data_IF_570077522083
#
_entry.id   IF_570077522083
#
_cell.length_a   1.000
_cell.length_b   1.000
_cell.length_c   1.000
_cell.angle_alpha   90.00
_cell.angle_beta   90.00
_cell.angle_gamma   90.00
#
_symmetry.space_group_name_H-M   'P 1'
#
loop_
_entity.id
_entity.type
_entity.pdbx_description
1 polymer ?
#
# COMPACT_ATOMS: atom_id res chain seq x y z
N UNK A 1 -6.48 26.30 -38.74
CA UNK A 1 -6.35 26.67 -36.99
C UNK A 1 -7.25 27.67 -37.11
N UNK A 2 -6.90 28.90 -37.65
CA UNK A 2 -8.13 30.05 -37.54
C UNK A 2 -9.29 30.05 -37.99
N UNK A 3 -9.64 28.88 -38.44
CA UNK A 3 -11.08 29.43 -39.05
C UNK A 3 -11.07 30.30 -40.16
N UNK A 4 -10.11 30.69 -41.36
CA UNK A 4 -10.33 31.15 -42.34
C UNK A 4 -10.69 30.98 -44.00
N UNK A 5 -12.07 31.01 -44.38
CA UNK A 5 -12.53 30.71 -45.67
C UNK A 5 -11.09 30.98 -46.83
N UNK A 6 -10.79 30.44 -47.37
CA UNK A 6 -11.64 28.83 -48.17
C UNK A 6 -11.14 27.96 -47.56
N UNK A 7 -11.00 27.74 -46.27
CA UNK A 7 -10.12 26.66 -45.51
C UNK A 7 -11.81 25.87 -44.68
N UNK A 8 -11.18 24.03 -45.05
CA UNK A 8 -12.35 23.49 -43.89
C UNK A 8 -12.49 23.70 -42.14
N UNK A 9 -11.61 24.58 -42.01
CA UNK A 9 -11.75 24.74 -40.61
C UNK A 9 -12.74 25.78 -40.15
N UNK A 10 -13.18 27.05 -41.29
CA UNK A 10 -14.33 27.58 -41.17
C UNK A 10 -15.54 27.56 -41.03
N UNK A 11 -16.05 26.32 -41.96
CA UNK A 11 -17.72 25.67 -41.72
C UNK A 11 -17.64 24.66 -40.05
N UNK A 12 -16.49 24.56 -40.09
CA UNK A 12 -16.17 23.94 -38.76
C UNK A 12 -16.80 24.50 -37.49
N UNK A 13 -15.81 25.74 -37.49
CA UNK A 13 -15.77 26.52 -36.26
C UNK A 13 -17.69 27.69 -36.16
N UNK A 14 -17.85 27.56 -37.51
CA UNK A 14 -19.52 28.28 -37.36
C UNK A 14 -19.81 27.35 -37.13
N UNK A 15 -20.34 26.42 -36.93
CA UNK A 15 -21.38 24.90 -36.45
C UNK A 15 -21.08 25.42 -35.18
N UNK A 16 -20.29 25.57 -34.43
CA UNK A 16 -19.81 25.15 -33.03
C UNK A 16 -20.08 26.95 -32.71
N UNK A 17 -20.32 27.57 -33.17
CA UNK A 17 -21.41 28.96 -33.19
C UNK A 17 -22.61 28.51 -33.23
N UNK A 18 -23.31 28.33 -34.47
CA UNK A 18 -24.53 27.46 -34.83
C UNK A 18 -25.31 26.73 -33.19
N UNK A 19 -24.26 25.76 -33.16
CA UNK A 19 -24.97 24.77 -31.71
C UNK A 19 -24.75 25.38 -30.85
N UNK A 20 -24.20 26.39 -30.78
CA UNK A 20 -23.95 27.16 -28.54
C UNK A 20 -25.14 28.40 -29.00
N UNK A 21 -25.51 28.85 -30.47
CA UNK A 21 -26.98 30.05 -30.53
C UNK A 21 -27.88 29.36 -30.33
N UNK A 22 -28.15 27.77 -30.27
CA UNK A 22 -29.77 26.86 -30.35
C UNK A 22 -29.71 26.76 -28.91
N UNK A 23 -28.54 26.81 -27.98
CA UNK A 23 -29.10 26.45 -26.52
C UNK A 23 -29.71 27.33 -25.88
N UNK A 24 -29.96 27.42 -24.74
CA UNK A 24 -30.89 28.66 -23.83
C UNK A 24 -30.38 28.49 -22.62
N UNK A 25 -30.74 29.61 -22.15
CA UNK A 25 -30.67 30.26 -20.78
C UNK A 25 -29.00 30.34 -20.47
N UNK A 26 -28.63 29.76 -19.52
CA UNK A 26 -27.19 30.13 -18.64
C UNK A 26 -26.12 29.56 -19.15
N UNK A 27 -26.62 28.11 -19.73
CA UNK A 27 -26.16 27.28 -20.98
C UNK A 27 -25.56 27.94 -22.05
N UNK A 28 -26.25 28.73 -22.92
CA UNK A 28 -25.87 29.51 -24.35
C UNK A 28 -25.24 30.24 -23.85
N UNK A 29 -24.92 30.96 -23.12
CA UNK A 29 -24.34 32.33 -22.56
C UNK A 29 -22.68 31.70 -22.01
N UNK A 30 -22.53 30.84 -21.07
CA UNK A 30 -21.05 30.24 -20.83
C UNK A 30 -20.66 29.55 -22.25
N UNK A 31 -21.31 28.36 -23.00
CA UNK A 31 -21.23 28.25 -24.32
C UNK A 31 -20.36 28.95 -25.28
N UNK A 32 -21.43 29.88 -25.64
CA UNK A 32 -20.90 30.74 -26.53
C UNK A 32 -19.78 31.93 -26.54
N UNK A 33 -19.80 32.27 -24.57
CA UNK A 33 -18.67 32.97 -24.47
C UNK A 33 -17.56 32.40 -24.22
N UNK A 34 -17.52 31.18 -23.76
CA UNK A 34 -16.04 30.19 -24.33
C UNK A 34 -15.85 29.67 -25.64
N UNK A 35 -16.48 29.56 -26.44
CA UNK A 35 -16.03 29.56 -27.91
C UNK A 35 -15.86 31.00 -28.65
N UNK A 36 -16.18 31.65 -28.37
CA UNK A 36 -15.96 32.88 -29.03
C UNK A 36 -14.91 33.37 -28.37
N UNK A 37 -14.18 33.13 -26.99
CA UNK A 37 -12.80 33.54 -26.43
C UNK A 37 -12.42 32.71 -27.02
N UNK A 38 -12.40 31.64 -26.85
CA UNK A 38 -11.36 30.30 -27.36
C UNK A 38 -11.11 30.22 -29.02
N UNK A 39 -11.76 30.85 -29.45
CA UNK A 39 -11.75 30.83 -31.07
C UNK A 39 -10.96 32.04 -31.37
N UNK A 40 -11.37 33.37 -30.60
CA UNK A 40 -10.34 34.69 -30.92
C UNK A 40 -8.77 34.74 -30.12
N UNK A 41 -8.63 33.64 -29.33
CA UNK A 41 -7.39 33.59 -28.58
C UNK A 41 -6.76 32.53 -29.85
N UNK A 42 -7.58 31.70 -30.39
CA UNK A 42 -7.15 30.41 -31.60
C UNK A 42 -6.80 31.22 -33.00
N UNK A 43 -7.48 32.27 -33.21
CA UNK A 43 -6.88 33.40 -34.44
C UNK A 43 -5.56 33.94 -33.93
N UNK A 44 -6.00 34.73 -32.59
CA UNK A 44 -4.76 35.62 -32.15
C UNK A 44 -3.44 34.99 -32.19
N UNK A 45 -3.09 33.69 -31.61
CA UNK A 45 -2.09 32.70 -31.68
C UNK A 45 -1.77 32.48 -33.11
N UNK A 46 -2.56 31.62 -33.58
CA UNK A 46 -2.14 31.78 -35.26
C UNK A 46 -1.73 32.90 -35.64
N UNK A 47 -2.14 33.75 -35.50
CA UNK A 47 -1.55 34.97 -36.35
C UNK A 47 -0.19 35.80 -35.67
N UNK A 48 -0.26 35.66 -34.73
CA UNK A 48 0.76 36.12 -33.75
C UNK A 48 2.21 34.76 -34.19
N UNK A 49 2.07 33.63 -34.50
CA UNK A 49 2.76 32.99 -35.22
C UNK A 49 2.99 32.70 -36.10
N UNK A 50 2.27 33.33 -37.24
CA UNK A 50 2.31 33.84 -38.54
C UNK A 50 3.41 34.88 -38.42
N UNK A 51 3.37 36.03 -38.17
CA UNK A 51 3.97 37.10 -38.16
C UNK A 51 5.54 36.61 -37.20
N UNK A 52 5.22 35.96 -36.37
CA UNK A 52 6.53 35.56 -35.78
C UNK A 52 7.33 34.95 -36.24
N UNK A 53 7.21 34.19 -37.25
CA UNK A 53 7.43 32.94 -37.86
C UNK A 53 7.86 33.43 -39.32
N UNK A 54 6.92 34.55 -40.08
CA UNK A 54 7.33 35.42 -41.75
C UNK A 54 7.55 36.32 -41.16
N UNK A 55 7.48 37.20 -40.46
CA UNK A 55 7.59 38.91 -40.16
C UNK A 55 8.73 39.06 -40.47
N UNK A 56 9.11 39.99 -41.38
CA UNK A 56 10.78 40.48 -41.54
C UNK A 56 10.93 41.59 -39.91
N UNK A 57 12.36 40.78 -39.82
CA UNK A 57 13.47 41.20 -38.91
C UNK A 57 14.53 42.05 -38.76
N UNK A 58 14.36 43.54 -38.71
CA UNK A 58 15.31 44.67 -39.10
C UNK A 58 16.55 44.08 -38.80
N UNK A 59 16.83 43.42 -38.60
CA UNK A 59 18.38 43.17 -38.18
C UNK A 59 18.81 41.80 -38.23
N UNK A 60 18.63 40.83 -38.98
CA UNK A 60 19.32 39.73 -39.43
C UNK A 60 19.60 39.33 -40.57
N UNK A 61 20.97 38.89 -41.36
CA UNK A 61 21.40 38.86 -41.90
C UNK A 61 20.73 37.15 -42.30
N UNK A 62 20.29 36.62 -43.63
CA UNK A 62 19.22 35.45 -43.96
C UNK A 62 20.08 34.92 -43.61
N UNK A 63 20.29 33.47 -42.80
CA UNK A 63 21.14 32.43 -42.67
C UNK A 63 20.82 31.35 -43.98
N UNK A 64 21.33 31.44 -44.66
CA UNK A 64 21.41 30.21 -45.49
C UNK A 64 21.11 29.04 -45.41
N UNK A 65 19.36 28.86 -45.41
CA UNK A 65 18.87 27.76 -45.36
C UNK A 65 19.08 26.77 -46.84
N UNK A 66 19.58 25.24 -46.22
CA UNK A 66 19.62 24.41 -46.99
C UNK A 66 18.21 24.34 -47.90
N UNK A 67 18.10 24.25 -49.17
CA UNK A 67 16.81 24.11 -49.90
C UNK A 67 15.82 22.74 -49.22
N UNK A 68 14.72 22.92 -49.05
CA UNK A 68 13.41 21.83 -48.26
C UNK A 68 13.35 20.67 -49.01
N UNK A 69 13.54 19.52 -48.38
CA UNK A 69 13.60 17.98 -49.23
C UNK A 69 12.18 18.10 -49.42
N UNK A 70 12.16 17.32 -50.89
CA UNK A 70 11.12 17.09 -51.32
C UNK A 70 10.26 15.83 -49.99
N UNK A 71 10.43 15.07 -49.27
CA UNK A 71 9.87 14.08 -48.77
C UNK A 71 9.27 14.48 -47.53
N UNK A 72 9.90 16.17 -47.32
CA UNK A 72 9.13 16.59 -45.93
C UNK A 72 7.99 17.28 -46.26
N UNK A 73 8.36 18.13 -47.79
CA UNK A 73 7.82 19.08 -47.94
C UNK A 73 5.90 18.43 -48.39
N UNK A 74 6.23 17.22 -49.07
CA UNK A 74 4.86 16.57 -49.58
C UNK A 74 3.80 16.01 -48.74
N UNK A 75 4.22 15.51 -47.63
CA UNK A 75 2.84 14.97 -46.52
C UNK A 75 2.43 16.43 -45.99
N UNK A 76 3.49 17.39 -46.06
CA UNK A 76 2.91 18.59 -45.62
C UNK A 76 1.84 19.66 -46.85
N UNK A 77 2.38 19.36 -47.41
CA UNK A 77 1.80 19.93 -48.59
C UNK A 77 0.67 19.01 -49.24
N UNK A 78 0.02 18.00 -49.39
CA UNK A 78 -1.06 17.27 -49.03
C UNK A 78 -1.70 17.27 -47.73
N UNK A 79 -1.41 17.52 -47.10
CA UNK A 79 -1.97 17.74 -45.56
C UNK A 79 -2.65 19.37 -45.91
N UNK A 80 -1.69 20.24 -45.98
CA UNK A 80 -2.45 21.80 -46.65
C UNK A 80 -3.36 21.59 -47.72
N UNK A 81 -3.21 20.90 -48.92
CA UNK A 81 -3.94 20.71 -49.73
C UNK A 81 -5.06 20.06 -49.68
N UNK A 82 -5.33 19.31 -48.52
CA UNK A 82 -6.70 18.51 -48.10
C UNK A 82 -7.70 19.18 -47.24
N UNK A 83 -6.77 20.50 -47.06
CA UNK A 83 -7.61 21.26 -46.20
C UNK A 83 -8.56 21.98 -47.14
N UNK A 84 -8.35 22.63 -48.24
CA UNK A 84 -8.43 23.38 -49.48
C UNK A 84 -9.28 22.24 -50.04
N UNK A 85 -9.21 21.29 -50.63
CA UNK A 85 -10.07 20.08 -51.50
C UNK A 85 -11.03 19.95 -50.86
N UNK A 86 -10.77 19.89 -49.01
CA UNK A 86 -12.17 19.44 -48.29
C UNK A 86 -13.22 20.91 -48.11
N UNK A 87 -13.03 21.85 -48.35
CA UNK A 87 -13.53 23.21 -48.31
C UNK A 87 -14.40 23.03 -49.88
N UNK A 88 -13.98 22.71 -50.44
CA UNK A 88 -14.42 22.72 -51.85
C UNK A 88 -15.17 21.57 -52.13
N UNK A 89 -14.35 20.54 -51.72
CA UNK A 89 -15.46 19.35 -51.49
C UNK A 89 -16.27 19.26 -50.25
N UNK A 90 -17.07 19.95 -49.11
CA UNK A 90 -17.97 20.23 -47.96
C UNK A 90 -19.00 18.96 -47.98
N UNK A 91 -19.72 18.88 -49.07
CA UNK A 91 -20.91 17.61 -49.41
C UNK A 91 -20.27 16.61 -48.95
N UNK A 92 -18.89 16.41 -49.49
CA UNK A 92 -18.50 14.72 -48.85
C UNK A 92 -18.37 14.44 -47.95
N UNK A 93 -17.50 15.56 -47.32
CA UNK A 93 -17.04 15.77 -46.02
C UNK A 93 -18.05 15.70 -44.89
N UNK A 94 -19.58 16.25 -45.05
CA UNK A 94 -20.57 16.22 -44.35
C UNK A 94 -21.23 14.54 -44.21
N UNK A 95 -21.12 14.26 -46.03
CA UNK A 95 -21.84 12.83 -46.02
C UNK A 95 -21.04 11.72 -44.99
N UNK A 96 -19.73 11.75 -45.04
CA UNK A 96 -18.89 10.98 -44.20
C UNK A 96 -18.65 11.28 -43.27
N UNK A 97 -19.10 12.42 -42.08
CA UNK A 97 -19.04 12.66 -40.66
C UNK A 97 -20.43 12.43 -40.46
N UNK A 98 -21.19 12.79 -41.09
CA UNK A 98 -22.95 12.59 -40.89
C UNK A 98 -22.88 11.14 -40.16
N UNK A 99 -22.78 9.75 -40.18
CA UNK A 99 -23.13 8.66 -40.13
C UNK A 99 -22.64 8.68 -38.63
N UNK A 100 -21.22 9.15 -38.14
CA UNK A 100 -20.63 9.01 -36.88
C UNK A 100 -21.59 10.22 -35.72
N UNK A 101 -21.96 11.42 -36.39
CA UNK A 101 -22.57 12.98 -36.12
C UNK A 101 -24.16 12.41 -35.27
N UNK A 102 -24.78 11.41 -36.10
CA UNK A 102 -25.79 10.65 -35.89
C UNK A 102 -25.97 9.40 -34.90
N UNK A 103 -25.11 8.84 -34.89
CA UNK A 103 -24.94 7.68 -33.87
C UNK A 103 -24.38 8.55 -32.74
N UNK A 104 -23.97 9.01 -32.29
CA UNK A 104 -23.33 10.04 -30.90
C UNK A 104 -24.67 10.78 -30.68
N UNK A 105 -25.26 11.40 -31.55
CA UNK A 105 -26.22 12.34 -30.99
C UNK A 105 -27.52 12.65 -32.63
N UNK A 106 -28.55 11.62 -32.09
CA UNK A 106 -29.82 11.90 -33.09
C UNK A 106 -30.11 12.99 -33.76
N UNK A 107 -29.76 13.89 -32.56
CA UNK A 107 -30.42 15.68 -33.31
C UNK A 107 -29.48 16.13 -34.40
N UNK A 108 -28.06 15.28 -34.44
CA UNK A 108 -27.16 16.11 -35.44
C UNK A 108 -27.69 15.79 -37.08
N UNK A 109 -28.65 14.96 -37.28
CA UNK A 109 -29.52 14.58 -38.51
C UNK A 109 -29.77 16.04 -39.51
N UNK A 110 -30.38 17.10 -38.85
CA UNK A 110 -30.52 18.31 -39.22
C UNK A 110 -29.66 19.01 -39.73
N UNK A 111 -28.19 19.08 -39.27
CA UNK A 111 -27.41 19.78 -39.35
C UNK A 111 -26.38 19.48 -40.84
N UNK A 112 -26.14 20.40 -41.90
CA UNK A 112 -24.92 20.34 -42.43
C UNK A 112 -24.22 21.66 -42.67
N UNK A 113 -23.01 21.09 -43.04
CA UNK A 113 -21.94 22.09 -43.21
C UNK A 113 -21.94 22.88 -44.29
N UNK A 114 -22.05 24.24 -44.11
CA UNK A 114 -22.63 25.33 -45.30
C UNK A 114 -21.22 25.87 -45.44
N UNK A 115 -21.10 25.75 -47.45
CA UNK A 115 -19.94 27.01 -47.54
C UNK A 115 -20.27 28.10 -47.56
N UNK A 116 -21.34 28.33 -47.95
CA UNK A 116 -21.79 29.79 -47.36
C UNK A 116 -23.33 29.58 -46.70
N UNK A 117 -23.15 29.96 -45.40
CA UNK A 117 -24.58 30.06 -44.93
C UNK A 117 -25.54 31.59 -44.94
N UNK A 118 -25.28 32.21 -45.46
CA UNK A 118 -25.69 33.59 -45.54
C UNK A 118 -25.94 34.53 -44.75
N UNK A 119 -26.24 35.95 -44.70
CA UNK A 119 -26.39 36.54 -43.55
C UNK A 119 -27.18 36.19 -42.25
N UNK A 120 -25.87 35.43 -41.09
CA UNK A 120 -26.75 35.13 -40.24
C UNK A 120 -26.26 35.46 -39.04
N UNK A 121 -26.85 35.39 -37.96
CA UNK A 121 -26.19 35.68 -36.80
C UNK A 121 -24.67 35.10 -36.31
N UNK A 122 -24.77 33.87 -36.83
CA UNK A 122 -23.27 32.97 -36.72
C UNK A 122 -22.05 33.71 -37.39
N UNK A 123 -22.71 34.02 -38.69
CA UNK A 123 -21.70 34.80 -39.80
C UNK A 123 -20.58 35.81 -39.32
N UNK A 124 -21.99 36.48 -38.36
CA UNK A 124 -21.70 37.85 -38.00
C UNK A 124 -20.08 37.86 -36.56
N UNK A 125 -20.84 36.61 -35.94
CA UNK A 125 -20.14 36.25 -34.59
C UNK A 125 -18.74 35.98 -35.58
N UNK A 126 -18.71 35.03 -36.20
CA UNK A 126 -17.39 34.38 -36.76
C UNK A 126 -16.83 35.33 -37.42
N UNK A 127 -17.02 36.41 -38.05
CA UNK A 127 -16.58 37.37 -38.62
C UNK A 127 -16.11 38.18 -37.56
N UNK A 128 -16.47 38.93 -36.22
CA UNK A 128 -16.25 39.30 -34.96
C UNK A 128 -15.12 38.70 -34.71
N UNK A 129 -15.40 37.65 -34.52
CA UNK A 129 -14.08 36.08 -34.05
C UNK A 129 -12.88 36.43 -34.54
N UNK A 130 -12.69 36.40 -35.74
CA UNK A 130 -11.43 36.98 -37.26
C UNK A 130 -11.21 37.97 -37.32
N UNK A 131 -11.91 39.39 -37.18
CA UNK A 131 -11.23 40.57 -36.84
C UNK A 131 -10.78 40.62 -35.32
N UNK A 132 -11.33 40.43 -34.29
CA UNK A 132 -11.04 40.38 -32.95
C UNK A 132 -9.82 39.66 -32.60
N UNK A 133 -9.74 38.42 -33.32
CA UNK A 133 -8.53 37.71 -33.11
C UNK A 133 -7.50 38.37 -33.63
N UNK A 134 -7.51 38.52 -35.34
CA UNK A 134 -6.23 39.32 -35.89
C UNK A 134 -5.77 40.20 -35.41
N UNK A 135 -6.82 41.63 -34.58
CA UNK A 135 -6.26 42.70 -34.00
C UNK A 135 -5.42 42.31 -32.71
N UNK A 136 -6.15 40.97 -31.63
CA UNK A 136 -5.57 40.90 -30.36
C UNK A 136 -4.01 40.19 -30.86
N UNK A 137 -4.03 39.85 -32.18
CA UNK A 137 -2.97 38.57 -32.76
C UNK A 137 -1.77 39.58 -33.18
N UNK A 138 -2.12 40.89 -33.64
CA UNK A 138 -1.16 42.20 -34.25
C UNK A 138 -0.39 41.98 -33.21
N UNK A 139 -1.22 42.97 -32.23
CA UNK A 139 -1.01 43.33 -31.19
C UNK A 139 0.12 42.69 -30.20
N UNK A 140 -0.24 41.55 -29.96
CA UNK A 140 0.60 40.51 -28.87
C UNK A 140 1.80 40.25 -29.67
N UNK A 141 2.22 39.92 -31.55
CA UNK A 141 2.85 40.17 -32.18
C UNK A 141 4.38 40.60 -31.98
N UNK A 142 3.79 42.18 -31.58
CA UNK A 142 4.70 43.24 -31.77
C UNK A 142 5.54 43.56 -29.83
N UNK A 143 5.01 42.48 -28.96
CA UNK A 143 5.33 42.67 -27.74
C UNK A 143 5.95 41.40 -27.57
N UNK A 144 6.97 41.44 -26.86
CA UNK A 144 7.64 40.90 -25.67
C UNK A 144 7.21 40.19 -24.55
N UNK A 145 6.96 39.07 -24.54
CA UNK A 145 6.34 38.31 -23.57
C UNK A 145 7.44 37.49 -22.88
N UNK A 146 6.94 37.51 -20.91
CA UNK A 146 7.68 36.34 -20.68
C UNK A 146 7.69 34.98 -21.30
N UNK A 147 8.88 34.30 -20.72
CA UNK A 147 8.14 32.57 -20.58
C UNK A 147 6.93 32.06 -19.75
N UNK A 148 5.34 31.56 -20.21
CA UNK A 148 4.60 30.99 -19.18
C UNK A 148 5.25 30.39 -18.44
N UNK A 149 4.32 30.06 -17.18
CA UNK A 149 5.26 29.29 -16.46
C UNK A 149 4.17 27.94 -16.62
N UNK A 150 5.29 26.81 -16.41
CA UNK A 150 4.74 25.60 -16.51
C UNK A 150 3.85 25.06 -15.47
N UNK A 151 2.78 25.13 -14.93
CA UNK A 151 2.03 25.69 -13.90
C UNK A 151 1.53 23.87 -13.88
N UNK A 152 1.34 23.32 -15.18
CA UNK A 152 0.87 22.09 -15.43
C UNK A 152 1.92 21.16 -14.71
N UNK A 153 3.14 21.30 -15.45
CA UNK A 153 4.25 20.38 -15.15
C UNK A 153 4.68 20.23 -13.64
N UNK A 154 4.62 21.44 -12.99
CA UNK A 154 5.30 21.35 -11.69
C UNK A 154 3.83 21.16 -10.44
N UNK A 155 3.02 21.28 -10.50
CA UNK A 155 2.10 20.42 -10.54
C UNK A 155 1.80 19.32 -10.05
N UNK A 156 2.40 18.52 -11.55
CA UNK A 156 2.72 16.92 -11.22
C UNK A 156 3.86 16.52 -10.83
N UNK A 157 5.16 17.68 -10.52
CA UNK A 157 6.00 17.45 -9.77
C UNK A 157 6.22 17.55 -8.45
N UNK A 158 5.28 18.40 -7.98
CA UNK A 158 5.37 18.75 -6.59
C UNK A 158 3.96 17.55 -6.03
N UNK A 159 3.34 17.13 -6.52
CA UNK A 159 2.77 15.68 -6.07
C UNK A 159 3.24 14.52 -6.31
N UNK A 160 3.97 14.19 -7.30
CA UNK A 160 5.02 13.03 -7.43
C UNK A 160 5.68 12.91 -6.17
N UNK A 161 6.24 14.31 -5.72
CA UNK A 161 7.31 14.51 -4.32
C UNK A 161 6.57 14.45 -3.35
N UNK A 162 5.92 14.81 -3.37
CA UNK A 162 4.74 14.96 -2.05
C UNK A 162 4.40 13.09 -1.89
N UNK A 163 3.76 12.76 -2.84
CA UNK A 163 3.80 10.98 -2.95
C UNK A 163 4.92 10.01 -1.90
N UNK A 164 6.30 10.62 -2.32
CA UNK A 164 7.49 10.10 -2.09
C UNK A 164 7.76 10.45 -1.15
N UNK A 165 7.39 11.63 -0.40
CA UNK A 165 8.05 12.11 0.17
C UNK A 165 7.15 11.88 1.95
N UNK A 166 5.65 11.20 1.78
CA UNK A 166 4.45 10.46 2.41
C UNK A 166 5.19 9.18 2.13
N UNK A 167 5.54 8.66 1.34
CA UNK A 167 5.78 7.50 1.53
C UNK A 167 7.32 7.46 2.43
N UNK A 168 8.33 7.76 2.28
CA UNK A 168 9.24 7.59 3.29
C UNK A 168 9.12 8.19 4.42
N UNK A 169 8.31 9.23 4.76
CA UNK A 169 7.28 9.07 6.28
C UNK A 169 6.87 8.19 6.53
N UNK A 170 6.02 7.61 6.38
CA UNK A 170 5.46 6.12 6.57
C UNK A 170 6.08 5.00 6.98
N UNK A 171 7.26 5.25 5.83
CA UNK A 171 8.43 3.92 6.06
C UNK A 171 8.98 4.08 7.15
N UNK A 172 9.60 5.49 7.90
CA UNK A 172 10.27 5.64 8.39
C UNK A 172 9.35 5.51 9.88
N UNK A 173 8.68 5.34 9.85
CA UNK A 173 7.65 5.09 10.93
C UNK A 173 7.28 4.18 11.64
N UNK A 174 6.55 3.03 10.27
CA UNK A 174 6.41 2.17 10.37
C UNK A 174 7.54 0.80 10.72
N UNK A 175 8.69 1.29 9.87
CA UNK A 175 9.45 0.24 9.88
C UNK A 175 10.87 0.89 10.47
N UNK A 176 11.00 1.00 12.28
CA UNK A 176 11.50 2.23 12.64
C UNK A 176 13.07 0.71 12.82
N UNK A 177 12.84 -0.40 12.83
CA UNK A 177 13.66 -1.70 13.14
C UNK A 177 14.43 -2.13 14.30
N UNK A 178 13.81 -1.56 15.25
CA UNK A 178 13.57 -2.02 16.17
C UNK A 178 12.98 -2.60 17.10
N UNK A 179 13.33 -4.03 17.47
CA UNK A 179 12.61 -5.47 17.87
C UNK A 179 11.71 -5.33 19.13
N UNK A 180 12.79 -4.21 20.00
CA UNK A 180 11.68 -3.67 21.39
C UNK A 180 10.56 -3.14 20.98
N UNK A 181 10.46 -1.98 20.29
CA UNK A 181 9.61 -1.21 19.59
C UNK A 181 8.36 -2.17 19.22
N UNK A 182 8.68 -3.11 18.08
CA UNK A 182 8.07 -4.07 17.39
C UNK A 182 6.81 -5.07 18.56
N UNK A 183 8.12 -5.62 19.68
CA UNK A 183 7.58 -6.57 20.77
C UNK A 183 5.87 -5.49 21.42
N UNK A 184 6.60 -4.24 21.96
CA UNK A 184 5.62 -3.24 22.62
C UNK A 184 4.72 -3.00 21.90
N UNK A 185 4.61 -3.15 20.44
CA UNK A 185 3.42 -2.28 19.68
C UNK A 185 2.31 -3.55 19.70
N UNK A 186 3.18 -4.94 19.72
CA UNK A 186 2.51 -6.50 19.24
C UNK A 186 1.68 -6.33 20.43
N UNK A 187 2.46 -6.39 22.13
CA UNK A 187 2.07 -6.42 23.06
C UNK A 187 0.75 -5.86 23.09
N UNK A 188 0.92 -4.44 23.41
CA UNK A 188 -0.31 -3.67 22.73
C UNK A 188 -1.71 -3.71 22.02
N UNK A 189 -1.43 -4.47 21.07
CA UNK A 189 -2.38 -5.15 20.10
C UNK A 189 -2.85 -6.20 20.75
N UNK A 190 -2.20 -7.08 21.04
CA UNK A 190 -2.94 -8.30 22.04
C UNK A 190 -3.35 -8.17 23.14
N UNK A 191 -3.02 -7.15 23.96
CA UNK A 191 -3.68 -6.64 24.93
C UNK A 191 -5.33 -5.97 24.19
N UNK A 192 -5.38 -5.22 23.32
CA UNK A 192 -6.25 -4.87 22.86
C UNK A 192 -7.47 -6.04 22.11
N UNK A 193 -6.85 -7.15 21.93
CA UNK A 193 -7.59 -8.02 21.33
C UNK A 193 -8.34 -8.66 22.15
N UNK A 194 -7.89 -8.97 23.44
CA UNK A 194 -8.31 -9.33 24.52
C UNK A 194 -9.64 -8.61 25.05
N UNK A 195 -9.93 -7.44 25.00
CA UNK A 195 -11.10 -6.88 25.53
C UNK A 195 -12.52 -7.54 25.49
N UNK A 196 -12.74 -7.98 23.82
CA UNK A 196 -13.97 -8.29 24.25
C UNK A 196 -14.28 -9.43 25.07
N UNK A 197 -13.20 -10.53 25.43
CA UNK A 197 -13.18 -11.53 26.64
C UNK A 197 -13.57 -10.82 28.00
N UNK A 198 -13.15 -9.58 28.01
CA UNK A 198 -13.23 -8.84 29.26
C UNK A 198 -14.53 -8.21 29.41
N UNK A 199 -15.09 -8.58 28.44
CA UNK A 199 -16.76 -7.74 28.48
C UNK A 199 -17.67 -8.99 28.76
N UNK A 200 -18.30 -8.58 30.06
CA UNK A 200 -19.25 -9.86 30.70
C UNK A 200 -18.24 -10.76 31.25
N UNK A 201 -17.23 -10.21 32.22
CA UNK A 201 -16.80 -11.24 33.14
C UNK A 201 -17.76 -11.81 34.05
N UNK A 202 -17.97 -12.86 34.08
CA UNK A 202 -18.59 -13.63 35.46
C UNK A 202 -17.45 -14.57 36.73
N UNK A 203 -17.56 -14.10 37.44
CA UNK A 203 -16.05 -14.26 38.65
C UNK A 203 -17.05 -15.54 39.31
N UNK A 204 -18.27 -15.79 39.51
CA UNK A 204 -19.03 -16.92 40.20
C UNK A 204 -18.09 -18.07 40.02
N UNK A 205 -17.56 -18.90 38.97
CA UNK A 205 -16.64 -19.42 38.54
C UNK A 205 -15.22 -19.87 39.18
N UNK A 206 -14.83 -18.53 39.53
CA UNK A 206 -13.30 -18.28 40.10
C UNK A 206 -13.14 -18.65 41.26
N UNK A 207 -12.39 -19.63 41.71
CA UNK A 207 -11.97 -20.38 43.09
C UNK A 207 -10.40 -20.15 43.20
N UNK A 208 -9.39 -20.53 44.21
CA UNK A 208 -8.23 -20.01 44.37
C UNK A 208 -7.55 -21.36 44.09
N UNK A 209 -8.02 -22.81 44.38
CA UNK A 209 -7.60 -23.64 44.29
C UNK A 209 -8.09 -25.04 44.71
N UNK A 210 -7.71 -26.15 43.76
CA UNK A 210 -8.30 -27.27 44.37
C UNK A 210 -8.12 -27.77 45.58
N UNK A 211 -6.63 -28.21 45.95
CA UNK A 211 -5.88 -28.44 46.73
C UNK A 211 -4.71 -27.59 47.15
N UNK A 212 -4.60 -27.49 48.10
CA UNK A 212 -3.11 -26.79 48.68
C UNK A 212 -2.00 -27.10 47.95
N UNK A 213 -1.81 -28.24 47.27
CA UNK A 213 -0.49 -28.92 46.44
C UNK A 213 -0.40 -27.09 45.16
N UNK A 214 -1.82 -27.60 44.76
CA UNK A 214 -1.87 -26.21 43.49
C UNK A 214 -1.31 -25.23 43.74
N UNK A 215 -2.32 -24.66 44.96
CA UNK A 215 -1.89 -22.98 45.79
C UNK A 215 -0.87 -23.37 45.68
N UNK A 216 0.58 -23.82 46.34
CA UNK A 216 1.49 -23.96 46.91
C UNK A 216 2.88 -23.92 45.39
N UNK A 217 2.36 -25.15 44.37
CA UNK A 217 3.00 -24.86 42.99
C UNK A 217 2.73 -23.31 41.93
N UNK A 218 1.39 -23.24 41.88
CA UNK A 218 0.80 -21.81 41.81
C UNK A 218 1.63 -20.88 42.02
N UNK A 219 1.70 -20.61 43.31
CA UNK A 219 3.04 -19.47 44.10
C UNK A 219 4.41 -19.87 43.56
N UNK A 220 5.36 -20.82 43.63
CA UNK A 220 6.44 -21.48 43.45
C UNK A 220 6.59 -20.34 41.95
N UNK A 221 5.88 -20.89 40.87
CA UNK A 221 5.70 -20.55 39.47
C UNK A 221 5.68 -19.03 39.59
N UNK A 222 4.73 -18.31 40.43
CA UNK A 222 5.05 -17.15 40.03
C UNK A 222 6.16 -16.40 40.75
N UNK A 223 6.85 -16.70 42.03
CA UNK A 223 7.80 -16.25 42.38
C UNK A 223 8.88 -16.86 41.50
N UNK A 224 9.12 -18.02 40.73
CA UNK A 224 10.22 -18.10 39.88
C UNK A 224 9.98 -17.20 38.91
N UNK A 225 8.88 -16.55 38.24
CA UNK A 225 8.83 -16.01 37.25
C UNK A 225 9.03 -14.40 37.64
N UNK A 226 8.78 -13.60 38.77
CA UNK A 226 9.21 -12.20 39.16
C UNK A 226 10.86 -12.32 39.64
N UNK A 227 11.30 -13.65 40.18
CA UNK A 227 12.83 -13.91 40.29
C UNK A 227 13.59 -14.06 39.08
N UNK A 228 12.94 -14.40 37.78
CA UNK A 228 13.66 -14.70 36.81
C UNK A 228 13.70 -13.18 36.03
N UNK A 229 12.96 -12.36 36.05
CA UNK A 229 13.20 -11.01 35.77
C UNK A 229 14.19 -10.13 36.67
N UNK A 230 14.11 -10.17 38.09
CA UNK A 230 14.65 -9.50 39.26
C UNK A 230 16.45 -9.88 39.08
N UNK A 231 16.80 -11.16 37.98
CA UNK A 231 18.22 -11.18 37.77
C UNK A 231 19.11 -11.03 37.07
N UNK A 232 20.28 -10.41 37.23
CA UNK A 232 21.13 -9.65 36.20
C UNK A 232 21.81 -10.68 35.70
N UNK A 233 21.79 -11.85 35.67
CA UNK A 233 22.60 -12.74 35.09
C UNK A 233 21.91 -13.45 34.13
N UNK A 234 22.04 -13.55 32.96
CA UNK A 234 21.66 -14.61 31.97
C UNK A 234 21.49 -15.97 32.54
N UNK A 235 22.66 -16.57 33.30
CA UNK A 235 22.39 -18.38 33.52
C UNK A 235 21.52 -18.41 34.71
N UNK A 236 21.54 -17.41 35.82
CA UNK A 236 20.87 -16.84 36.84
C UNK A 236 19.36 -16.69 36.73
N UNK A 237 18.98 -16.15 35.55
CA UNK A 237 17.55 -15.93 34.76
C UNK A 237 16.92 -17.50 34.34
N UNK A 238 17.95 -18.16 33.42
CA UNK A 238 17.41 -19.28 33.01
C UNK A 238 17.15 -20.18 34.14
N UNK A 239 18.08 -20.23 35.32
CA UNK A 239 17.63 -21.20 36.32
C UNK A 239 16.52 -20.87 36.79
N UNK A 240 16.31 -19.75 37.28
CA UNK A 240 15.29 -18.86 38.05
C UNK A 240 14.01 -19.42 36.80
N UNK A 241 14.02 -19.41 35.78
CA UNK A 241 13.15 -19.79 34.75
C UNK A 241 12.33 -21.76 34.89
N UNK A 242 13.42 -21.93 35.06
CA UNK A 242 13.64 -23.76 35.26
C UNK A 242 12.85 -24.29 36.52
N UNK A 243 12.77 -23.17 37.69
CA UNK A 243 12.12 -23.12 38.85
C UNK A 243 10.56 -23.16 38.38
N UNK A 244 10.44 -22.52 37.35
CA UNK A 244 8.95 -22.02 36.54
C UNK A 244 8.77 -23.27 36.08
N UNK A 245 9.24 -23.99 35.15
CA UNK A 245 9.02 -25.33 34.31
C UNK A 245 8.75 -26.13 35.11
N UNK A 246 9.92 -26.21 36.85
CA UNK A 246 9.36 -27.78 37.64
C UNK A 246 7.87 -27.41 38.41
N UNK A 247 7.39 -26.09 38.45
CA UNK A 247 6.69 -25.94 39.45
C UNK A 247 4.96 -26.13 38.42
N UNK A 248 5.40 -26.03 37.51
CA UNK A 248 4.46 -26.08 36.43
C UNK A 248 4.29 -27.58 35.65
N UNK A 249 5.11 -28.23 35.87
CA UNK A 249 5.23 -29.90 35.72
C UNK A 249 4.81 -30.58 37.48
N UNK A 250 4.77 -29.95 38.51
CA UNK A 250 3.94 -30.17 39.41
C UNK A 250 2.58 -29.93 39.39
N UNK A 251 1.95 -28.98 38.88
CA UNK A 251 0.56 -28.87 38.28
C UNK A 251 0.10 -29.59 37.68
N UNK A 252 1.03 -30.31 36.33
CA UNK A 252 0.35 -31.12 35.02
C UNK A 252 0.29 -32.25 36.20
N UNK A 253 1.40 -32.54 37.57
CA UNK A 253 0.78 -34.07 38.37
C UNK A 253 -0.21 -33.59 39.22
N UNK A 254 -0.21 -32.84 39.17
CA UNK A 254 -2.00 -32.20 40.81
C UNK A 254 -2.96 -32.11 39.70
N UNK A 255 -2.74 -32.03 38.55
CA UNK A 255 -3.84 -32.12 37.72
C UNK A 255 -4.23 -33.76 36.93
N UNK A 256 -3.48 -34.51 37.24
CA UNK A 256 -3.42 -36.00 37.11
C UNK A 256 -3.30 -36.07 35.24
N UNK A 257 -2.07 -35.18 35.20
CA UNK A 257 -1.82 -35.30 33.66
C UNK A 257 -0.60 -36.10 33.43
N UNK A 258 0.11 -37.18 34.10
CA UNK A 258 1.14 -37.46 34.33
C UNK A 258 2.40 -37.57 32.97
N UNK A 259 2.11 -37.77 32.01
CA UNK A 259 2.30 -37.54 29.90
C UNK A 259 2.55 -36.47 30.26
N UNK A 260 2.45 -35.17 30.01
CA UNK A 260 2.52 -33.81 30.28
C UNK A 260 3.51 -33.43 31.10
N UNK A 261 3.66 -34.05 32.40
CA UNK A 261 4.33 -33.84 33.86
C UNK A 261 6.02 -34.36 32.90
N UNK A 262 5.85 -35.65 32.57
CA UNK A 262 7.21 -36.23 32.03
C UNK A 262 7.76 -35.55 31.03
N UNK A 263 6.94 -35.58 29.97
CA UNK A 263 7.54 -34.43 28.90
C UNK A 263 8.00 -32.98 29.19
N UNK A 264 7.14 -32.40 30.04
CA UNK A 264 7.64 -30.76 31.10
C UNK A 264 9.21 -30.91 31.50
N UNK A 265 9.15 -31.80 32.02
CA UNK A 265 10.48 -32.19 32.86
C UNK A 265 11.80 -32.32 31.19
N UNK A 266 11.60 -33.36 30.48
CA UNK A 266 12.46 -33.50 29.80
C UNK A 266 12.36 -32.63 28.84
N UNK A 267 11.82 -31.81 28.27
CA UNK A 267 11.80 -30.45 27.53
C UNK A 267 12.61 -29.53 28.64
N UNK A 268 12.25 -29.07 29.84
CA UNK A 268 13.25 -28.11 30.81
C UNK A 268 14.66 -28.55 30.49
N UNK A 269 14.91 -29.93 31.24
CA UNK A 269 16.25 -30.36 30.94
C UNK A 269 16.85 -29.66 29.67
N UNK A 270 16.36 -29.94 28.60
CA UNK A 270 16.94 -29.74 27.47
C UNK A 270 17.10 -28.50 27.03
N UNK A 271 16.38 -27.88 27.18
CA UNK A 271 15.70 -26.14 27.69
C UNK A 271 17.30 -25.29 28.09
N UNK A 272 17.20 -25.78 29.66
CA UNK A 272 18.36 -25.61 30.74
C UNK A 272 19.56 -25.73 29.74
N UNK A 273 19.68 -27.18 29.53
CA UNK A 273 21.49 -27.95 28.86
C UNK A 273 21.46 -26.67 27.70
N UNK A 274 20.47 -26.53 26.77
CA UNK A 274 21.09 -25.72 25.22
C UNK A 274 21.43 -24.66 26.35
N UNK A 275 20.43 -23.76 27.28
CA UNK A 275 20.96 -22.24 27.81
C UNK A 275 22.45 -22.15 28.18
N UNK A 276 22.55 -23.41 29.14
CA UNK A 276 24.24 -23.41 29.51
C UNK A 276 24.96 -23.52 28.57
N UNK A 277 25.44 -24.42 27.50
CA UNK A 277 25.81 -24.46 26.49
C UNK A 277 25.81 -23.67 25.65
N UNK A 278 24.96 -22.54 25.29
CA UNK A 278 24.80 -21.36 24.71
C UNK A 278 24.78 -20.35 24.66
N UNK A 279 24.56 -19.68 26.39
CA UNK A 279 24.70 -19.08 26.92
C UNK A 279 26.44 -18.76 27.81
N UNK A 280 26.57 -19.90 27.32
CA UNK A 280 28.10 -20.03 28.29
C UNK A 280 28.88 -18.42 27.14
N UNK A 281 28.64 -18.72 26.08
CA UNK A 281 29.72 -17.61 25.31
C UNK A 281 29.33 -16.53 25.12
N UNK A 282 28.15 -15.89 25.39
CA UNK A 282 27.72 -14.87 25.49
C UNK A 282 28.05 -13.95 27.14
N UNK A 283 28.23 -12.78 26.79
CA UNK A 283 27.85 -11.54 28.27
C UNK A 283 27.57 -12.06 29.51
N UNK A 284 28.11 -12.26 30.43
CA UNK A 284 27.10 -13.28 31.92
C UNK A 284 26.23 -12.25 32.22
N UNK A 285 26.19 -10.88 32.01
CA UNK A 285 25.28 -10.13 32.31
C UNK A 285 24.19 -9.80 31.17
N UNK A 286 23.08 -8.79 31.53
CA UNK A 286 21.77 -8.42 30.59
C UNK A 286 22.43 -6.98 30.59
N UNK A 287 22.51 -6.25 29.13
CA UNK A 287 22.62 -4.76 29.10
C UNK A 287 22.18 -3.92 30.14
N UNK A 288 22.22 -2.93 30.49
CA UNK A 288 21.38 -1.96 31.15
C UNK A 288 19.76 -1.69 30.01
N UNK A 289 19.04 -1.06 30.56
CA UNK A 289 17.91 -0.79 29.68
C UNK A 289 17.84 0.44 30.64
N UNK A 290 17.63 1.64 29.96
CA UNK A 290 17.03 2.79 29.77
C UNK A 290 16.06 3.31 30.31
N UNK A 291 16.04 3.60 31.63
CA UNK A 291 14.16 3.66 32.77
C UNK A 291 13.24 4.28 32.39
N UNK A 292 12.83 4.94 31.05
CA UNK A 292 11.79 4.89 30.71
C UNK A 292 11.68 3.71 29.99
N UNK A 293 12.48 3.01 28.99
CA UNK A 293 11.55 1.63 28.34
C UNK A 293 11.59 0.63 29.30
N UNK A 294 12.22 1.04 30.72
CA UNK A 294 11.94 -0.24 32.03
C UNK A 294 10.06 0.30 31.90
N UNK A 295 10.11 1.17 32.47
CA UNK A 295 8.87 1.62 32.78
C UNK A 295 7.95 1.33 31.65
N UNK A 296 7.79 1.48 30.36
CA UNK A 296 6.94 1.49 29.17
C UNK A 296 6.60 -0.34 29.15
N UNK A 297 7.99 -1.25 29.50
CA UNK A 297 8.25 -2.46 29.23
C UNK A 297 7.18 -2.82 30.35
N UNK A 298 7.11 -2.40 31.86
CA UNK A 298 6.15 -2.93 32.86
C UNK A 298 4.62 -2.64 32.76
N UNK A 299 4.30 -1.45 32.29
CA UNK A 299 3.33 -1.28 32.21
C UNK A 299 2.67 -1.70 30.93
N UNK A 300 3.44 -2.41 29.94
CA UNK A 300 2.70 -2.87 29.01
C UNK A 300 2.84 -4.45 29.19
N UNK A 301 3.56 -4.96 29.66
CA UNK A 301 3.61 -6.55 30.51
C UNK A 301 1.90 -6.67 31.31
N UNK A 302 2.10 -5.55 32.12
CA UNK A 302 0.93 -5.40 33.33
C UNK A 302 -0.48 -5.68 32.53
N UNK A 303 -0.30 -4.51 31.38
CA UNK A 303 -1.51 -4.46 31.30
C UNK A 303 -1.79 -5.81 30.56
N UNK A 304 -0.93 -6.52 29.64
CA UNK A 304 -0.93 -7.94 29.03
C UNK A 304 -1.91 -9.17 30.01
N UNK A 305 -0.53 -8.68 31.08
CA UNK A 305 -1.53 -9.82 32.24
C UNK A 305 -2.27 -10.15 33.19
N UNK A 306 -2.81 -8.91 32.73
CA UNK A 306 -4.10 -8.54 33.38
C UNK A 306 -4.93 -8.67 32.65
N UNK A 307 -5.26 -8.12 30.98
CA UNK A 307 -5.87 -8.60 29.86
C UNK A 307 -6.26 -10.08 29.53
N UNK A 308 -5.06 -10.64 29.89
CA UNK A 308 -5.00 -12.39 29.49
C UNK A 308 -5.59 -12.97 30.56
N UNK A 309 -5.40 -12.63 31.79
CA UNK A 309 -6.42 -13.45 32.92
C UNK A 309 -7.53 -12.70 33.17
N UNK A 310 -7.94 -11.34 32.75
CA UNK A 310 -9.14 -11.50 32.65
C UNK A 310 -10.11 -12.15 31.40
N UNK A 311 -9.29 -12.12 29.80
CA UNK A 311 -9.76 -13.63 29.29
C UNK A 311 -9.74 -14.29 29.73
N UNK A 312 -9.02 -15.82 29.76
CA UNK A 312 -9.19 -16.45 31.06
C UNK A 312 -10.32 -16.67 31.65
N UNK A 313 -11.22 -15.50 32.26
CA UNK A 313 -11.58 -15.90 33.36
C UNK A 313 -12.99 -16.19 32.41
N UNK A 314 -12.92 -14.20 31.91
CA UNK A 314 -13.58 -14.83 31.11
C UNK A 314 -14.37 -15.40 29.80
N UNK A 315 -13.67 -16.55 29.49
CA UNK A 315 -13.75 -17.53 28.77
C UNK A 315 -14.17 -18.66 29.62
N UNK A 316 -13.14 -18.55 30.65
CA UNK A 316 -13.59 -20.13 31.31
C UNK A 316 -15.66 -20.43 32.51
N UNK A 317 -15.89 -18.78 32.54
CA UNK A 317 -17.51 -18.16 33.06
C UNK A 317 -17.84 -19.09 31.93
N UNK A 318 -18.06 -18.72 30.84
CA UNK A 318 -19.31 -19.36 29.91
C UNK A 318 -18.64 -20.08 28.26
N UNK A 319 -18.72 -21.44 28.97
CA UNK A 319 -17.69 -22.32 28.04
C UNK A 319 -18.72 -22.76 26.71
N UNK A 320 -18.33 -22.84 25.64
CA UNK A 320 -19.02 -22.75 24.03
C UNK A 320 -19.29 -24.35 24.23
N UNK A 321 -20.09 -24.92 23.86
CA UNK A 321 -20.65 -26.64 23.38
C UNK A 321 -20.02 -27.49 24.61
N UNK A 322 -20.10 -28.71 24.51
CA UNK A 322 -19.46 -29.73 25.27
C UNK A 322 -18.53 -30.44 24.62
N UNK A 323 -17.46 -30.71 25.42
CA UNK A 323 -16.21 -31.35 25.37
C UNK A 323 -16.12 -32.78 25.23
N UNK A 324 -15.62 -33.25 23.55
CA UNK A 324 -15.81 -34.37 23.07
C UNK A 324 -15.61 -35.78 24.34
N UNK A 325 -14.98 -35.63 25.68
CA UNK A 325 -14.14 -36.36 26.30
C UNK A 325 -14.58 -38.06 26.50
N UNK A 326 -15.93 -38.14 26.89
CA UNK A 326 -16.37 -39.51 26.77
C UNK A 326 -16.24 -40.23 25.61
N UNK A 327 -16.20 -39.61 24.14
CA UNK A 327 -16.28 -40.08 22.73
C UNK A 327 -14.68 -40.22 22.80
N UNK A 328 -13.71 -39.51 23.38
CA UNK A 328 -12.52 -39.89 23.05
C UNK A 328 -11.54 -41.01 23.88
N UNK A 329 -12.24 -41.30 25.02
CA UNK A 329 -12.11 -42.63 26.44
C UNK A 329 -12.72 -43.60 25.11
N UNK A 330 -13.95 -43.79 24.91
CA UNK A 330 -14.34 -44.60 24.50
C UNK A 330 -14.31 -45.66 22.91
N UNK A 331 -13.35 -44.18 22.30
CA UNK A 331 -12.69 -44.74 20.81
C UNK A 331 -11.40 -44.88 21.65
N UNK A 332 -10.92 -44.60 22.21
CA UNK A 332 -9.04 -45.02 22.60
C UNK A 332 -9.51 -46.71 23.01
N UNK A 333 -10.07 -46.99 23.55
CA UNK A 333 -10.38 -48.43 23.77
C UNK A 333 -10.84 -49.48 22.29
N UNK A 334 -11.85 -48.44 22.17
CA UNK A 334 -12.69 -49.47 21.13
C UNK A 334 -11.86 -49.46 19.38
N UNK A 335 -11.29 -48.14 19.19
CA UNK A 335 -10.38 -48.17 17.69
C UNK A 335 -8.86 -48.55 18.24
N UNK A 336 -8.60 -47.69 18.97
CA UNK A 336 -6.66 -47.53 19.39
C UNK A 336 -6.36 -48.55 20.40
N UNK A 337 -7.46 -49.38 20.80
CA UNK A 337 -6.68 -50.62 21.41
C UNK A 337 -6.30 -50.39 22.62
N UNK A 338 -5.75 -48.78 23.20
CA UNK A 338 -4.81 -48.58 24.20
C UNK A 338 -5.27 -48.52 25.62
N UNK A 339 -4.84 -48.30 26.61
CA UNK A 339 -5.34 -48.01 27.94
C UNK A 339 -4.39 -46.13 28.34
N UNK A 340 -3.98 -45.86 27.83
CA UNK A 340 -3.33 -44.51 27.56
C UNK A 340 -3.83 -43.73 26.77
N UNK A 341 -5.01 -43.12 27.23
CA UNK A 341 -5.98 -42.31 26.23
C UNK A 341 -5.27 -40.89 25.87
N UNK A 342 -4.07 -40.04 26.31
CA UNK A 342 -3.66 -39.44 25.30
C UNK A 342 -2.53 -39.65 24.83
N UNK A 343 -2.12 -41.14 24.72
CA UNK A 343 -1.17 -41.76 23.82
C UNK A 343 -2.26 -41.70 22.59
N UNK A 344 -2.64 -42.62 23.12
CA UNK A 344 -4.14 -43.16 21.78
C UNK A 344 -4.25 -41.87 20.71
N UNK A 345 -4.90 -40.79 21.85
CA UNK A 345 -5.59 -39.82 20.93
C UNK A 345 -4.49 -38.80 20.15
N UNK A 346 -3.10 -39.44 20.19
CA UNK A 346 -1.96 -38.43 20.21
C UNK A 346 -1.31 -39.15 18.38
N UNK A 347 -1.68 -40.24 18.86
CA UNK A 347 -0.65 -41.02 18.07
C UNK A 347 -1.87 -42.14 16.68
N UNK A 348 -3.08 -42.24 16.82
CA UNK A 348 -4.37 -42.84 16.11
C UNK A 348 -5.46 -42.19 15.55
N UNK A 349 -5.91 -41.06 16.79
CA UNK A 349 -7.17 -40.15 16.22
C UNK A 349 -6.32 -38.79 15.52
N UNK A 350 -5.34 -37.94 16.17
CA UNK A 350 -5.30 -36.44 15.93
C UNK A 350 -3.78 -37.13 15.62
N UNK A 351 -2.96 -38.47 14.19
CA UNK A 351 -2.01 -38.87 14.18
C UNK A 351 -0.98 -37.42 13.14
N UNK A 352 -2.02 -36.79 12.56
CA UNK A 352 -1.50 -35.76 11.43
C UNK A 352 -0.84 -34.89 12.53
N UNK A 353 -1.54 -34.29 13.63
CA UNK A 353 -0.98 -33.25 14.94
C UNK A 353 0.89 -33.61 15.02
N UNK A 354 0.22 -35.01 15.43
CA UNK A 354 1.90 -35.50 16.02
C UNK A 354 3.12 -35.03 14.85
N UNK A 355 2.32 -36.06 13.26
CA UNK A 355 3.49 -35.90 12.86
C UNK A 355 4.05 -34.07 12.44
N UNK A 356 2.87 -33.61 11.91
CA UNK A 356 3.36 -32.21 12.17
C UNK A 356 4.32 -31.68 12.69
N UNK A 357 4.26 -31.71 14.30
CA UNK A 357 5.27 -31.55 15.34
C UNK A 357 6.24 -32.19 14.94
N UNK A 358 6.51 -33.48 14.97
CA UNK A 358 7.92 -33.84 14.48
C UNK A 358 8.40 -33.81 13.34
N UNK A 359 7.85 -33.02 12.47
CA UNK A 359 8.65 -32.56 10.94
C UNK A 359 8.51 -31.07 11.76
N UNK A 360 8.09 -30.26 12.25
CA UNK A 360 8.89 -29.51 13.23
C UNK A 360 10.20 -29.08 13.76
N UNK A 361 10.08 -30.59 14.63
CA UNK A 361 11.47 -30.73 15.16
C UNK A 361 12.41 -30.99 14.27
N UNK A 362 12.35 -31.71 12.87
CA UNK A 362 13.16 -32.44 12.50
C UNK A 362 13.62 -31.04 11.31
N UNK A 363 13.12 -30.23 11.00
CA UNK A 363 13.55 -28.61 10.14
C UNK A 363 14.20 -28.00 11.69
N UNK A 364 13.35 -27.95 12.49
CA UNK A 364 14.50 -26.97 13.72
C UNK A 364 15.82 -27.54 13.77
N UNK A 365 16.04 -29.17 13.81
CA UNK A 365 17.21 -29.68 13.66
C UNK A 365 18.11 -29.77 12.64
N UNK A 366 17.68 -29.47 11.11
CA UNK A 366 17.83 -29.39 10.30
C UNK A 366 18.89 -27.61 10.18
N UNK A 367 17.70 -26.89 10.30
CA UNK A 367 18.30 -25.44 10.62
C UNK A 367 19.13 -25.17 11.53
N UNK A 368 19.64 -25.96 12.60
CA UNK A 368 20.94 -25.65 13.29
C UNK A 368 21.55 -26.06 13.10
N UNK A 369 21.63 -27.35 12.29
CA UNK A 369 22.66 -27.74 11.67
C UNK A 369 23.49 -26.95 10.19
N UNK A 370 22.25 -26.66 9.61
CA UNK A 370 22.85 -25.50 8.22
C UNK A 370 23.03 -24.15 9.12
N UNK A 371 23.18 -23.72 10.33
CA UNK A 371 23.47 -21.96 10.66
C UNK A 371 24.97 -22.77 11.82
N UNK A 372 24.84 -23.84 12.26
CA UNK A 372 26.27 -24.32 12.76
C UNK A 372 27.54 -24.85 11.64
N UNK A 373 27.27 -25.12 10.40
CA UNK A 373 27.78 -25.19 8.74
C UNK A 373 28.64 -23.99 8.90
N UNK A 374 30.10 -23.77 8.79
CA UNK A 374 31.05 -23.10 8.85
C UNK A 374 30.66 -22.20 7.38
N UNK A 375 30.64 -21.03 7.75
CA UNK A 375 30.24 -20.35 6.20
C UNK A 375 31.52 -20.38 5.11
N UNK A 376 31.45 -20.71 4.20
CA UNK A 376 32.39 -20.84 2.86
C UNK A 376 33.18 -19.54 2.62
N UNK A 377 32.91 -18.88 3.15
CA UNK A 377 33.27 -17.36 2.58
C UNK A 377 35.02 -16.56 2.83
N UNK A 378 35.13 -17.25 4.07
CA UNK A 378 36.44 -16.77 4.44
C UNK A 378 37.79 -17.42 3.72
N UNK A 379 37.28 -17.15 2.13
CA UNK A 379 39.09 -17.17 1.62
C UNK A 379 40.01 -16.02 2.56
N UNK A 380 41.08 -16.52 2.99
CA UNK A 380 42.15 -15.61 3.46
C UNK A 380 41.99 -14.35 2.20
N UNK A 381 41.86 -12.79 2.22
CA UNK A 381 42.28 -12.34 1.31
C UNK A 381 43.92 -12.43 1.44
N UNK A 382 44.50 -12.92 0.03
CA UNK A 382 46.27 -13.28 -0.39
C UNK A 382 46.47 -11.96 0.73
N UNK A 383 47.55 -11.94 1.34
CA UNK A 383 48.13 -10.51 1.86
C UNK A 383 49.50 -10.49 0.50
N UNK A 384 49.18 -9.39 0.28
CA UNK A 384 50.57 -9.16 -1.17
C UNK A 384 51.62 -9.13 -1.00
N UNK A 385 52.31 -9.61 -1.37
CA UNK A 385 53.61 -9.92 -1.30
C UNK A 385 53.84 -8.03 -2.23
N UNK A 386 55.25 -8.14 -1.29
CA UNK A 386 55.69 -6.71 -1.95
C UNK A 386 56.87 -6.95 -2.53
N UNK A 387 56.37 -6.72 -3.79
CA UNK A 387 57.90 -6.66 -4.98
C UNK A 387 57.66 -5.41 -5.98
#
# INVERSE_FOLDING_TARGET
MAGLPPTLGFPAKEAAVEAALGLAGAEKAVLLSGVIAGSVLTVAYTTRLMIGLFGSKPDHTASAVAPSRLAMAIPIGILGVSTLAGFVGLGWVTTAVRAAAVQLNPSAEVYSLLRWPGLTTALFISTGIIAGGLAVGVVLARQTMSEPRAVGAQAVDELVAGVLHAARWTTGRVQHGSLPVYLVTMTVVATFAAVPFALGIDTSAVYLSDNGTQLVLAVLAVAGAVASTTVTSRLGAALALGAVGLAVAGLFVAHGAPDLALTQLLVETVVVVGFVLGLGHLHRRFPAADQVWVGVRLTVAGMLGVAVGAALIGSSSAPVGVPPVEDFVAESQTTGGGNNVVNVILTDMRALDTLGEIMVLVIVAVGILALAAPSRDETPALEGEPT
#
